data_IF_857016319483
#
_entry.id   IF_857016319483
#
_cell.length_a   1.000
_cell.length_b   1.000
_cell.length_c   1.000
_cell.angle_alpha   90.00
_cell.angle_beta   90.00
_cell.angle_gamma   90.00
#
_symmetry.space_group_name_H-M   'P 1'
#
loop_
_entity.id
_entity.type
_entity.pdbx_description
1 polymer ?
#
# COMPACT_ATOMS: atom_id res chain seq x y z
N UNK A 1 -16.57 -6.35 -3.36
CA UNK A 1 -15.96 -7.49 -3.55
C UNK A 1 -15.49 -7.66 -1.80
N UNK A 2 -15.21 -8.78 -1.47
CA UNK A 2 -15.20 -9.20 0.04
C UNK A 2 -13.62 -9.42 0.63
N UNK A 3 -13.44 -8.73 1.68
CA UNK A 3 -12.32 -9.01 2.30
C UNK A 3 -12.40 -9.37 3.54
N UNK A 4 -11.41 -10.31 3.73
CA UNK A 4 -11.45 -11.26 5.24
C UNK A 4 -11.08 -9.72 6.44
N UNK A 5 -11.30 -9.88 7.77
CA UNK A 5 -10.90 -9.41 8.81
C UNK A 5 -9.57 -9.83 8.45
N UNK A 6 -8.53 -9.00 9.12
CA UNK A 6 -7.16 -9.40 9.37
C UNK A 6 -7.05 -10.43 10.67
N UNK A 7 -6.28 -11.30 10.94
CA UNK A 7 -6.14 -11.97 12.18
C UNK A 7 -5.21 -11.16 13.34
N UNK A 8 -4.66 -9.96 12.89
CA UNK A 8 -3.91 -9.03 13.90
C UNK A 8 -3.53 -7.76 13.22
N UNK A 9 -2.89 -6.90 14.41
CA UNK A 9 -2.74 -5.22 14.12
C UNK A 9 -1.40 -5.00 13.23
N UNK A 10 -1.02 -5.99 12.62
CA UNK A 10 -0.04 -5.73 11.38
C UNK A 10 0.22 -6.34 10.15
N UNK A 11 -1.14 -7.54 9.74
CA UNK A 11 -1.36 -8.37 8.65
C UNK A 11 -2.29 -7.67 7.62
N UNK A 12 -2.70 -6.33 7.34
CA UNK A 12 -3.20 -5.33 7.26
C UNK A 12 -2.94 -5.67 5.43
N UNK A 13 -1.37 -5.26 5.06
CA UNK A 13 -1.17 -5.74 3.80
C UNK A 13 -1.13 -7.13 2.90
N UNK A 14 -1.23 -8.19 3.74
CA UNK A 14 -1.22 -9.50 3.57
C UNK A 14 -2.85 -9.84 3.19
N UNK A 15 -3.35 -9.38 4.28
CA UNK A 15 -4.96 -9.31 3.91
C UNK A 15 -5.73 -8.95 3.12
N UNK A 16 -4.99 -7.52 2.36
CA UNK A 16 -5.50 -6.71 1.29
C UNK A 16 -5.15 -8.04 -0.21
N UNK A 17 -3.63 -8.32 -0.17
CA UNK A 17 -2.89 -8.72 -0.57
C UNK A 17 -3.80 -9.98 -1.22
N UNK A 18 -4.72 -10.63 -0.09
CA UNK A 18 -5.16 -12.50 -0.20
C UNK A 18 -6.81 -11.72 -1.06
N UNK A 19 -7.27 -10.81 -1.02
CA UNK A 19 -8.45 -10.30 -1.46
C UNK A 19 -8.31 -9.56 -3.02
N UNK A 20 -6.94 -9.49 -3.24
CA UNK A 20 -6.50 -9.66 -5.10
C UNK A 20 -6.67 -10.67 -5.42
N UNK A 21 -5.79 -11.65 -4.74
CA UNK A 21 -5.64 -12.98 -5.61
C UNK A 21 -6.67 -13.73 -5.84
N UNK A 22 -7.88 -13.61 -4.68
CA UNK A 22 -9.28 -13.86 -5.24
C UNK A 22 -9.83 -13.88 -5.86
N UNK A 23 -10.04 -11.99 -6.08
CA UNK A 23 -10.70 -11.30 -7.28
C UNK A 23 -9.90 -11.92 -8.32
N UNK A 24 -8.45 -11.93 -8.79
CA UNK A 24 -8.15 -12.76 -10.20
C UNK A 24 -8.17 -13.96 -10.14
N UNK A 25 -9.13 -14.64 -9.13
CA UNK A 25 -9.19 -16.14 -9.35
C UNK A 25 -8.00 -17.21 -9.16
N UNK A 26 -7.10 -16.33 -8.09
CA UNK A 26 -6.44 -17.14 -7.36
C UNK A 26 -6.84 -17.43 -6.15
N UNK A 27 -7.20 -18.82 -5.66
CA UNK A 27 -7.56 -19.03 -4.16
C UNK A 27 -6.76 -19.72 -3.44
N UNK A 28 -5.90 -18.89 -2.51
CA UNK A 28 -4.57 -19.49 -1.78
C UNK A 28 -5.68 -19.10 -0.20
N UNK A 29 -5.08 -19.66 0.36
CA UNK A 29 -5.50 -19.45 2.17
C UNK A 29 -5.03 -18.19 2.53
N UNK A 30 -5.53 -17.57 3.28
CA UNK A 30 -5.00 -15.89 3.61
C UNK A 30 -3.56 -16.71 4.89
N UNK A 31 -3.36 -17.75 5.73
CA UNK A 31 -2.59 -17.94 6.31
C UNK A 31 -1.64 -17.84 5.47
N UNK A 32 -1.58 -18.72 4.25
CA UNK A 32 -0.22 -19.12 3.44
C UNK A 32 0.24 -17.69 2.73
N UNK A 33 -0.94 -16.31 2.66
CA UNK A 33 -0.24 -15.35 1.67
C UNK A 33 0.67 -14.38 2.91
N UNK A 34 0.11 -14.75 4.29
CA UNK A 34 0.60 -13.93 5.36
C UNK A 34 2.36 -14.69 5.71
N UNK A 35 2.17 -15.78 5.76
CA UNK A 35 3.25 -16.77 5.55
C UNK A 35 4.44 -16.65 4.48
N UNK A 36 3.81 -15.98 3.66
CA UNK A 36 4.57 -15.80 2.72
C UNK A 36 5.13 -14.56 2.63
N UNK A 37 4.53 -13.29 2.68
CA UNK A 37 5.18 -12.10 3.18
C UNK A 37 6.01 -11.33 4.01
N UNK A 38 7.44 -11.31 4.12
CA UNK A 38 8.15 -11.38 5.13
C UNK A 38 7.71 -9.90 5.99
N UNK A 39 7.61 -10.06 6.90
CA UNK A 39 7.32 -9.15 8.19
C UNK A 39 8.25 -8.53 8.37
N UNK A 40 7.95 -6.64 8.79
CA UNK A 40 9.30 -6.21 9.07
C UNK A 40 9.55 -6.54 10.66
N UNK A 41 10.27 -6.07 11.01
CA UNK A 41 10.98 -6.16 12.26
C UNK A 41 9.79 -5.47 13.66
N UNK A 42 9.61 -4.12 13.17
CA UNK A 42 8.59 -3.65 13.89
C UNK A 42 7.74 -4.22 13.87
N UNK A 43 7.19 -4.77 13.04
CA UNK A 43 6.02 -5.01 12.37
C UNK A 43 5.36 -4.58 11.66
N UNK A 44 4.41 -5.14 10.96
CA UNK A 44 4.10 -4.90 9.34
C UNK A 44 4.73 -5.09 8.63
N UNK A 45 4.36 -4.52 7.24
CA UNK A 45 5.09 -4.96 5.61
C UNK A 45 5.19 -3.32 4.72
N UNK A 46 6.00 -3.82 3.72
CA UNK A 46 6.01 -2.82 2.99
C UNK A 46 5.28 -3.23 1.80
N UNK A 47 4.78 -2.39 0.76
CA UNK A 47 4.06 -2.80 -0.59
C UNK A 47 4.69 -3.39 -1.66
N UNK A 48 6.29 -3.09 -1.31
CA UNK A 48 7.03 -3.64 -2.38
C UNK A 48 7.04 -5.32 -2.12
N UNK A 49 6.74 -5.72 -0.35
CA UNK A 49 7.09 -7.13 -0.30
C UNK A 49 5.58 -7.92 -1.13
N UNK A 50 4.66 -7.22 -0.63
CA UNK A 50 3.22 -7.65 -1.38
C UNK A 50 3.77 -7.63 -2.66
N UNK A 51 4.45 -6.69 -3.51
CA UNK A 51 4.22 -6.55 -4.42
C UNK A 51 5.21 -7.92 -5.13
N UNK A 52 6.11 -7.98 -4.44
CA UNK A 52 7.46 -9.55 -4.75
C UNK A 52 6.90 -10.60 -4.48
N UNK A 53 5.78 -10.54 -3.68
CA UNK A 53 4.75 -12.49 -3.70
C UNK A 53 4.13 -12.41 -4.68
N UNK A 54 3.56 -10.87 -4.95
CA UNK A 54 2.45 -11.28 -6.10
C UNK A 54 3.30 -11.60 -7.88
N UNK A 55 4.21 -10.99 -7.62
CA UNK A 55 5.33 -11.30 -9.01
C UNK A 55 5.78 -12.77 -8.41
N UNK A 56 6.17 -13.53 -7.87
CA UNK A 56 6.19 -14.70 -7.31
C UNK A 56 5.44 -15.48 -7.65
N UNK A 57 4.08 -15.18 -7.86
CA UNK A 57 2.58 -15.92 -8.31
C UNK A 57 2.34 -15.65 -9.68
N UNK A 58 3.02 -15.19 -10.59
CA UNK A 58 3.40 -14.64 -11.83
C UNK A 58 1.74 -13.99 -12.30
N UNK A 59 1.77 -13.15 -11.15
CA UNK A 59 1.19 -11.08 -11.40
C UNK A 59 2.36 -10.35 -12.23
N UNK A 60 1.98 -9.97 -13.08
CA UNK A 60 2.66 -8.31 -13.34
C UNK A 60 1.87 -7.64 -11.99
N UNK A 61 2.88 -6.91 -11.24
CA UNK A 61 2.65 -6.01 -10.54
C UNK A 61 3.39 -4.99 -10.91
N UNK A 62 2.29 -3.72 -10.91
CA UNK A 62 2.65 -1.75 -10.65
C UNK A 62 2.56 -0.91 -9.31
N UNK A 63 3.66 -0.14 -9.05
CA UNK A 63 3.70 0.12 -7.90
C UNK A 63 3.78 1.90 -8.98
N UNK A 64 2.95 2.40 -8.15
CA UNK A 64 2.69 3.93 -8.13
C UNK A 64 3.23 4.67 -6.92
N UNK A 65 4.43 4.95 -6.57
CA UNK A 65 4.98 5.42 -5.35
C UNK A 65 4.98 7.01 -5.18
N UNK A 66 4.74 7.57 -3.91
CA UNK A 66 4.96 8.62 -3.82
C UNK A 66 5.81 9.20 -2.49
N UNK A 67 6.68 7.90 -2.24
CA UNK A 67 7.97 8.21 -0.94
C UNK A 67 9.07 8.58 -1.20
N UNK A 68 8.65 9.81 -0.85
CA UNK A 68 10.48 11.37 -1.12
C UNK A 68 11.41 10.28 -0.24
N UNK A 69 10.94 9.41 1.24
CA UNK A 69 12.11 9.09 1.42
C UNK A 69 13.40 7.91 1.09
N UNK A 70 12.29 6.89 -0.03
CA UNK A 70 12.99 6.38 -0.81
C UNK A 70 13.28 6.80 -1.97
N UNK A 71 12.72 7.34 -2.75
CA UNK A 71 12.84 8.10 -4.28
C UNK A 71 13.01 9.27 -4.50
N UNK A 72 13.73 9.68 -5.54
CA UNK A 72 13.86 10.95 -6.09
C UNK A 72 12.42 11.24 -7.43
N UNK A 73 12.16 12.45 -7.05
CA UNK A 73 11.48 12.52 -8.81
C UNK A 73 12.35 12.51 -9.92
N UNK A 74 13.48 13.09 -9.62
CA UNK A 74 13.90 13.53 -10.89
C UNK A 74 14.74 11.71 -11.55
N UNK A 75 14.77 11.07 -10.55
CA UNK A 75 14.95 9.33 -11.42
C UNK A 75 13.83 9.12 -12.27
N UNK A 76 12.90 9.57 -12.45
CA UNK A 76 11.72 9.28 -13.47
C UNK A 76 11.50 10.28 -14.27
N UNK A 77 12.61 11.14 -14.75
CA UNK A 77 12.43 12.22 -15.44
C UNK A 77 12.75 11.70 -16.52
N UNK A 78 13.81 10.83 -17.00
CA UNK A 78 14.37 10.28 -17.83
C UNK A 78 13.94 8.51 -18.22
N UNK A 79 13.67 7.74 -19.35
CA UNK A 79 13.40 6.53 -19.22
C UNK A 79 14.53 5.44 -18.83
N UNK A 80 16.02 5.83 -19.44
CA UNK A 80 16.73 4.64 -18.92
C UNK A 80 17.55 5.17 -17.74
N UNK A 81 17.17 5.84 -16.84
CA UNK A 81 17.85 5.66 -15.33
C UNK A 81 17.40 4.35 -14.45
N UNK A 82 18.44 4.01 -14.07
CA UNK A 82 18.57 2.57 -13.13
C UNK A 82 18.27 3.08 -12.12
N UNK A 83 17.25 3.12 -11.86
CA UNK A 83 16.61 2.95 -10.56
C UNK A 83 16.85 2.36 -9.14
N UNK A 84 17.30 1.15 -9.74
CA UNK A 84 17.94 0.10 -8.59
C UNK A 84 19.58 0.07 -8.27
N UNK A 85 20.12 1.28 -9.41
CA UNK A 85 21.45 1.10 -9.04
C UNK A 85 21.21 2.87 -7.74
N UNK A 86 20.69 3.82 -7.77
CA UNK A 86 20.16 4.64 -7.80
C UNK A 86 20.02 4.48 -6.09
N UNK A 87 19.11 3.40 -5.71
CA UNK A 87 18.65 2.98 -4.33
C UNK A 87 20.10 2.58 -3.74
N UNK A 88 20.60 1.51 -4.53
CA UNK A 88 21.77 1.11 -3.87
C UNK A 88 23.10 2.21 -3.31
N UNK A 89 23.24 3.43 -4.46
CA UNK A 89 23.81 4.40 -3.90
C UNK A 89 23.22 5.24 -2.59
N UNK A 90 21.74 5.35 -2.96
CA UNK A 90 21.49 6.16 -1.49
C UNK A 90 21.97 5.02 -0.20
N UNK A 91 21.34 3.30 -0.11
CA UNK A 91 21.92 2.74 0.48
C UNK A 91 23.18 2.88 1.14
N UNK A 92 24.50 2.92 0.68
CA UNK A 92 25.67 3.16 0.94
C UNK A 92 25.85 4.64 1.89
N UNK A 93 24.49 5.43 1.28
CA UNK A 93 24.82 6.86 2.60
C UNK A 93 24.08 6.70 3.82
N UNK A 94 22.70 6.48 3.52
CA UNK A 94 21.52 6.56 4.25
C UNK A 94 21.69 4.69 5.39
N UNK A 95 21.50 5.33 6.61
CA UNK A 95 21.21 3.69 7.75
C UNK A 95 19.94 4.34 8.24
N UNK A 96 19.13 3.06 8.12
CA UNK A 96 17.97 2.79 8.87
C UNK A 96 17.78 1.32 8.67
N UNK A 97 17.25 0.36 9.63
CA UNK A 97 16.88 -1.08 8.81
C UNK A 97 15.86 -1.18 8.09
N UNK A 98 14.39 -0.63 8.18
CA UNK A 98 13.22 -0.61 7.59
C UNK A 98 13.92 0.06 6.11
N UNK A 99 14.49 1.06 5.89
CA UNK A 99 15.02 1.87 4.88
C UNK A 99 15.94 0.83 4.34
N UNK A 100 16.60 0.27 4.79
CA UNK A 100 17.40 -1.21 4.10
C UNK A 100 16.98 -2.06 3.75
N UNK A 101 15.99 -2.39 4.09
CA UNK A 101 14.67 -3.42 4.05
C UNK A 101 14.19 -3.57 2.84
N UNK A 102 14.04 -2.24 2.11
CA UNK A 102 13.00 -1.41 1.78
C UNK A 102 13.90 -1.58 0.55
N UNK A 103 14.93 -0.74 0.49
CA UNK A 103 15.61 -0.78 -0.91
C UNK A 103 16.06 -2.08 -1.39
N UNK A 104 16.29 -3.80 -0.74
CA UNK A 104 16.50 -4.43 -0.75
C UNK A 104 15.40 -4.98 -1.82
N UNK A 105 14.15 -4.82 -1.36
CA UNK A 105 13.20 -5.68 -1.81
C UNK A 105 12.61 -4.73 -2.79
N UNK A 106 12.81 -3.17 -3.31
CA UNK A 106 12.61 -2.50 -4.49
C UNK A 106 13.67 -3.16 -5.66
N UNK A 107 14.60 -3.10 -5.28
CA UNK A 107 15.56 -3.82 -6.48
C UNK A 107 15.55 -5.32 -6.94
N UNK A 108 15.13 -6.29 -6.21
CA UNK A 108 14.49 -7.44 -5.96
C UNK A 108 13.15 -7.43 -6.80
N UNK A 109 12.21 -6.11 -7.23
CA UNK A 109 10.96 -6.05 -7.53
C UNK A 109 11.25 -5.71 -8.93
N UNK A 110 12.15 -4.65 -9.13
CA UNK A 110 12.62 -4.32 -10.30
C UNK A 110 13.68 -5.13 -11.19
N UNK A 111 14.43 -5.71 -10.56
CA UNK A 111 15.22 -7.35 -11.14
C UNK A 111 14.15 -8.57 -11.54
N UNK A 112 12.74 -9.00 -11.22
CA UNK A 112 11.89 -9.61 -11.47
C UNK A 112 10.90 -9.25 -12.24
N UNK A 113 11.01 -8.01 -12.90
CA UNK A 113 10.27 -7.00 -13.74
C UNK A 113 9.09 -6.29 -13.37
N UNK A 114 8.91 -6.00 -12.00
CA UNK A 114 8.12 -5.27 -11.58
C UNK A 114 8.05 -3.76 -12.19
N UNK A 115 6.42 -3.36 -12.26
CA UNK A 115 6.94 -1.58 -12.91
C UNK A 115 6.89 -0.25 -11.81
N UNK A 116 7.56 0.34 -11.89
CA UNK A 116 7.72 1.27 -10.74
C UNK A 116 7.41 2.80 -11.70
N UNK A 117 6.73 3.95 -11.07
CA UNK A 117 6.02 4.91 -11.64
C UNK A 117 6.02 5.88 -10.53
N UNK A 118 6.60 7.44 -10.83
CA UNK A 118 6.59 7.97 -9.99
C UNK A 118 5.51 9.07 -10.48
N UNK A 119 4.07 9.57 -10.00
CA UNK A 119 3.48 10.77 -10.78
C UNK A 119 2.80 11.05 -10.07
N UNK A 120 2.14 12.11 -10.20
CA UNK A 120 1.20 12.93 -9.72
C UNK A 120 0.03 12.57 -9.10
N UNK A 121 -0.50 12.10 -8.22
CA UNK A 121 -1.44 11.44 -7.31
C UNK A 121 -2.33 12.76 -7.34
N UNK A 122 -2.81 12.43 -9.28
CA UNK A 122 -4.58 13.54 -9.03
C UNK A 122 -6.16 12.52 -9.04
N UNK A 123 -7.14 13.12 -8.75
CA UNK A 123 -7.87 13.08 -8.75
C UNK A 123 -8.76 12.23 -10.76
N UNK A 124 -8.01 12.22 -11.42
CA UNK A 124 -7.92 11.84 -12.72
C UNK A 124 -7.19 10.12 -13.32
N UNK A 125 -5.87 10.46 -12.63
CA UNK A 125 -5.63 9.14 -12.20
C UNK A 125 -6.14 8.25 -11.17
N UNK A 126 -6.21 8.46 -10.11
CA UNK A 126 -6.84 7.60 -9.17
C UNK A 126 -8.32 7.28 -9.77
N UNK A 127 -8.87 8.08 -10.31
CA UNK A 127 -10.39 6.91 -11.61
C UNK A 127 -9.93 6.51 -12.27
N UNK A 128 -9.06 6.74 -12.87
CA UNK A 128 -8.50 6.35 -14.23
C UNK A 128 -8.28 5.02 -14.16
N UNK A 129 -7.48 4.27 -12.96
CA UNK A 129 -6.50 3.05 -11.83
C UNK A 129 -8.38 2.33 -11.96
N UNK A 130 -9.05 3.16 -11.21
CA UNK A 130 -10.67 2.54 -10.95
C UNK A 130 -11.27 2.25 -12.20
N UNK A 131 -11.22 2.95 -13.00
CA UNK A 131 -12.10 2.42 -14.26
C UNK A 131 -11.88 1.18 -14.76
N UNK A 132 -11.15 1.01 -14.63
CA UNK A 132 -10.05 -0.26 -15.33
C UNK A 132 -10.72 -1.60 -14.57
N UNK A 133 -11.24 -1.51 -13.52
CA UNK A 133 -12.54 -2.46 -12.87
C UNK A 133 -11.58 -3.36 -12.00
N UNK A 134 -10.18 -3.39 -11.87
CA UNK A 134 -9.14 -3.98 -10.89
C UNK A 134 -8.99 -3.08 -9.34
N UNK A 135 -9.30 -4.00 -8.26
CA UNK A 135 -9.06 -3.49 -7.13
C UNK A 135 -7.88 -2.75 -7.07
N UNK A 136 -6.87 -1.88 -6.36
CA UNK A 136 -5.91 -1.14 -6.25
C UNK A 136 -5.92 -1.00 -4.80
N UNK A 137 -4.47 -2.05 -4.42
CA UNK A 137 -4.32 -1.59 -3.04
C UNK A 137 -3.60 -0.47 -2.58
N UNK A 138 -3.65 0.44 -1.66
CA UNK A 138 -3.55 1.76 -1.55
C UNK A 138 -2.68 1.44 -0.15
N UNK A 139 -1.55 1.73 0.25
CA UNK A 139 -0.53 2.20 1.53
C UNK A 139 -1.06 3.29 1.85
N UNK A 140 -1.36 3.62 3.06
CA UNK A 140 -1.85 5.32 3.37
C UNK A 140 -1.78 5.45 5.02
N UNK A 141 -1.83 6.42 5.15
CA UNK A 141 -2.17 7.38 6.55
C UNK A 141 -3.37 6.97 7.15
N UNK A 142 -3.52 6.10 8.17
CA UNK A 142 -4.96 5.53 8.60
C UNK A 142 -5.46 6.83 10.02
N UNK A 143 -4.57 7.23 10.27
CA UNK A 143 -4.96 8.15 11.25
C UNK A 143 -5.92 9.49 10.96
N UNK A 144 -5.19 9.78 9.34
CA UNK A 144 -5.88 10.92 8.55
C UNK A 144 -7.41 10.58 8.13
N UNK A 145 -7.39 9.09 7.27
CA UNK A 145 -8.46 8.50 6.87
C UNK A 145 -9.36 8.06 7.71
N UNK A 146 -9.36 7.83 8.91
CA UNK A 146 -10.36 7.32 9.74
C UNK A 146 -10.78 8.74 10.51
N UNK A 147 -9.76 9.97 10.77
CA UNK A 147 -9.60 11.15 11.46
C UNK A 147 -10.11 10.95 12.87
N UNK A 148 -8.84 10.28 13.25
CA UNK A 148 -9.10 9.66 14.75
C UNK A 148 -7.54 10.20 15.43
N UNK A 149 -7.93 10.00 16.67
CA UNK A 149 -6.41 10.47 17.54
C UNK A 149 -5.17 9.48 17.02
N UNK A 150 -4.07 10.22 16.69
CA UNK A 150 -2.79 9.29 16.69
C UNK A 150 -2.75 8.33 18.08
N UNK A 151 -2.14 7.42 18.26
CA UNK A 151 -1.87 6.50 18.81
C UNK A 151 -0.42 6.60 19.47
N UNK A 152 -0.53 5.56 21.13
CA UNK A 152 1.19 5.13 21.86
C UNK A 152 0.79 4.37 22.06
N UNK A 153 1.66 3.52 22.28
CA UNK A 153 2.03 2.46 23.56
C UNK A 153 2.10 1.10 22.54
N UNK A 154 2.01 -0.48 23.26
CA UNK A 154 1.85 -1.43 22.48
C UNK A 154 0.44 -1.80 21.86
N UNK A 155 -0.57 -0.92 22.67
CA UNK A 155 -2.05 -1.17 22.72
C UNK A 155 -2.73 -0.44 21.11
N UNK A 156 -1.99 0.73 20.82
CA UNK A 156 -2.40 1.46 20.17
C UNK A 156 -3.75 2.70 20.98
N UNK A 157 -3.19 3.11 22.07
CA UNK A 157 -3.74 3.86 23.16
C UNK A 157 -4.53 5.19 22.03
N UNK A 158 -5.44 5.75 22.09
CA UNK A 158 -5.50 7.08 21.66
C UNK A 158 -4.71 7.85 22.38
N UNK A 159 -3.66 9.12 21.56
CA UNK A 159 -3.27 10.05 22.21
C UNK A 159 -3.34 11.05 21.29
N UNK A 160 -3.71 11.98 21.35
CA UNK A 160 -3.65 12.85 20.15
C UNK A 160 -2.54 14.09 20.59
N UNK A 161 -1.89 14.23 21.65
CA UNK A 161 -0.82 14.83 21.48
C UNK A 161 0.56 14.07 21.20
N UNK A 162 1.15 13.24 22.22
CA UNK A 162 2.52 12.11 22.05
C UNK A 162 2.12 11.05 20.95
N UNK A 163 1.05 10.76 20.78
CA UNK A 163 1.05 9.78 19.77
C UNK A 163 1.72 9.46 18.65
N UNK A 164 2.00 8.96 17.70
CA UNK A 164 2.15 8.84 16.28
C UNK A 164 1.40 8.33 15.60
N UNK A 165 1.06 8.88 13.79
CA UNK A 165 0.39 8.32 13.06
C UNK A 165 0.59 7.11 12.66
N UNK A 166 -0.38 6.20 11.98
CA UNK A 166 0.06 4.68 11.88
C UNK A 166 -0.39 4.58 10.04
N UNK A 167 0.40 3.79 9.78
CA UNK A 167 0.14 3.45 8.66
C UNK A 167 -0.61 2.48 8.24
N UNK A 168 -1.34 2.18 6.96
CA UNK A 168 -2.14 0.71 6.79
C UNK A 168 -2.39 0.75 5.50
N UNK A 169 -2.80 -0.54 5.19
CA UNK A 169 -3.26 -0.88 3.54
C UNK A 169 -4.18 -1.32 3.62
N UNK A 170 -5.38 -0.73 2.72
CA UNK A 170 -6.70 -0.59 2.28
C UNK A 170 -7.02 -1.72 0.87
N UNK A 171 -8.19 -1.78 0.42
CA UNK A 171 -7.99 -2.05 -1.24
C UNK A 171 -9.46 -0.86 -1.62
N UNK A 172 -8.81 -0.36 -2.57
CA UNK A 172 -9.80 0.78 -3.26
C UNK A 172 -10.33 -0.07 -4.43
N UNK A 173 -12.07 -0.11 -4.22
CA UNK A 173 -12.43 -1.26 -5.56
C UNK A 173 -13.68 -0.70 -6.18
N UNK A 174 -13.92 0.66 -6.08
CA UNK A 174 -14.73 1.59 -7.01
C UNK A 174 -15.09 2.99 -6.71
N UNK A 175 -15.59 3.44 -7.64
CA UNK A 175 -15.54 5.26 -7.60
C UNK A 175 -17.06 5.67 -8.03
N UNK A 176 -17.66 6.39 -7.33
CA UNK A 176 -18.94 7.04 -7.53
C UNK A 176 -19.08 8.17 -8.05
N UNK A 177 -19.22 8.56 -9.01
CA UNK A 177 -19.02 9.62 -9.66
C UNK A 177 -19.94 11.50 -9.09
N UNK A 178 -21.21 10.81 -8.32
CA UNK A 178 -22.36 11.77 -8.09
C UNK A 178 -21.76 12.04 -6.50
N UNK A 179 -21.34 11.70 -5.85
CA UNK A 179 -20.27 11.90 -4.60
C UNK A 179 -19.06 11.87 -4.34
N UNK A 180 -18.37 11.51 -5.60
CA UNK A 180 -16.95 12.01 -5.81
C UNK A 180 -16.36 11.00 -4.64
N UNK A 181 -17.10 9.76 -4.03
CA UNK A 181 -16.06 9.00 -3.16
C UNK A 181 -15.65 8.00 -3.94
N UNK A 182 -14.52 7.14 -3.16
CA UNK A 182 -13.95 5.66 -2.88
C UNK A 182 -14.69 4.64 -2.71
N UNK A 183 -14.71 3.46 -2.84
CA UNK A 183 -15.13 2.11 -2.33
C UNK A 183 -13.95 1.38 -1.86
N UNK A 184 -13.64 1.78 -0.38
CA UNK A 184 -13.15 0.82 0.46
C UNK A 184 -12.87 -0.10 1.32
N UNK A 185 -12.32 -1.45 0.64
CA UNK A 185 -12.76 -2.84 1.52
C UNK A 185 -11.63 -2.73 2.24
N UNK A 186 -11.32 -2.57 3.81
CA UNK A 186 -10.71 -2.09 4.92
C UNK A 186 -10.89 -3.67 5.62
N UNK A 187 -9.61 -4.40 5.70
CA UNK A 187 -8.96 -5.37 6.55
C UNK A 187 -9.34 -5.36 8.10
N UNK A 188 -9.45 -3.92 8.66
CA UNK A 188 -9.95 -3.56 10.06
C UNK A 188 -10.76 -4.01 10.57
N UNK A 189 -11.02 -4.66 11.83
CA UNK A 189 -12.58 -4.53 12.50
C UNK A 189 -12.18 -5.24 14.01
N UNK A 190 -12.94 -3.89 14.73
CA UNK A 190 -13.87 -3.10 14.13
C UNK A 190 -13.38 -1.88 13.45
N UNK A 191 -14.12 -1.60 12.43
CA UNK A 191 -13.98 -0.58 11.65
C UNK A 191 -14.06 1.25 12.49
N UNK A 192 -13.50 1.94 12.38
CA UNK A 192 -13.53 3.40 13.32
C UNK A 192 -14.51 4.04 12.38
N UNK A 193 -14.62 3.86 11.12
CA UNK A 193 -15.41 4.56 10.12
C UNK A 193 -16.62 3.76 9.37
N UNK A 194 -16.95 2.56 9.95
CA UNK A 194 -18.40 2.04 9.54
C UNK A 194 -18.42 0.94 10.50
N UNK A 195 -19.45 0.07 10.28
CA UNK A 195 -20.07 -0.81 10.97
C UNK A 195 -19.33 -2.04 10.48
N UNK A 196 -19.39 -1.75 8.88
CA UNK A 196 -18.69 -2.76 7.68
C UNK A 196 -17.66 -2.37 7.87
N UNK A 197 -16.86 -3.52 7.05
CA UNK A 197 -15.87 -3.73 6.71
C UNK A 197 -15.32 -2.93 4.97
N UNK A 198 -16.91 -2.69 4.31
CA UNK A 198 -16.89 -1.60 2.56
C UNK A 198 -17.54 -0.52 3.51
N UNK A 199 -16.84 0.68 2.63
CA UNK A 199 -17.24 1.78 3.17
C UNK A 199 -17.12 2.75 2.42
N UNK A 200 -17.30 4.01 1.84
CA UNK A 200 -16.87 4.98 1.11
C UNK A 200 -17.39 6.27 1.66
N UNK A 201 -15.65 7.26 1.19
CA UNK A 201 -14.93 8.07 1.55
C UNK A 201 -14.27 9.07 0.49
N UNK A 202 -14.49 10.51 0.21
CA UNK A 202 -14.58 11.25 -0.37
C UNK A 202 -12.84 11.34 -1.02
N UNK A 203 -12.96 11.30 -2.34
CA UNK A 203 -11.58 11.22 -3.27
C UNK A 203 -10.62 11.64 -2.89
N UNK A 204 -10.70 13.05 -2.34
CA UNK A 204 -9.80 13.63 -1.71
C UNK A 204 -9.29 13.58 -0.95
N UNK A 205 -9.60 13.12 0.51
CA UNK A 205 -9.57 12.29 1.81
C UNK A 205 -8.51 11.38 1.70
N UNK A 206 -8.92 10.42 0.76
CA UNK A 206 -8.15 9.06 0.22
C UNK A 206 -6.72 9.94 -0.62
N UNK A 207 -6.63 10.20 -1.28
CA UNK A 207 -5.56 11.31 -1.62
C UNK A 207 -4.77 12.04 -0.76
N UNK A 208 -5.23 12.59 0.11
CA UNK A 208 -4.93 13.46 1.60
C UNK A 208 -3.76 12.07 2.17
N UNK A 209 -4.93 10.93 2.62
CA UNK A 209 -4.36 9.96 2.99
C UNK A 209 -2.88 9.08 2.46
N UNK A 210 -3.19 8.51 1.60
CA UNK A 210 -1.89 8.73 0.94
C UNK A 210 -1.23 9.15 0.40
N UNK A 211 -0.87 10.07 0.41
CA UNK A 211 0.34 11.17 0.42
C UNK A 211 1.05 11.15 2.02
N UNK A 212 0.04 11.54 2.76
CA UNK A 212 0.50 11.65 4.17
C UNK A 212 0.93 10.02 4.87
N UNK A 213 1.24 9.16 3.58
CA UNK A 213 1.52 7.80 4.06
C UNK A 213 2.78 7.66 3.66
N UNK A 214 3.60 8.59 3.69
CA UNK A 214 5.14 9.17 3.70
C UNK A 214 5.59 8.98 4.81
N UNK A 215 4.83 9.41 5.61
CA UNK A 215 5.59 9.35 6.88
C UNK A 215 5.59 7.70 7.54
N UNK A 216 4.81 7.40 7.18
CA UNK A 216 4.97 5.68 7.58
C UNK A 216 5.34 4.82 6.56
N UNK A 217 5.85 5.13 5.54
CA UNK A 217 6.56 4.33 4.05
C UNK A 217 5.78 3.86 3.72
N UNK A 218 4.13 4.43 3.36
CA UNK A 218 3.14 3.65 2.91
C UNK A 218 2.77 4.29 1.99
N UNK A 219 3.17 5.22 1.43
CA UNK A 219 2.81 5.94 0.35
C UNK A 219 2.99 5.79 -1.56
N UNK A 220 1.72 4.55 -1.51
CA UNK A 220 2.19 3.82 -2.63
C UNK A 220 0.57 3.57 -3.09
N UNK A 221 0.36 3.27 -4.50
CA UNK A 221 -1.01 1.90 -4.97
C UNK A 221 -0.05 1.24 -5.33
N UNK A 222 -0.30 -0.03 -5.30
CA UNK A 222 -0.53 -1.54 -6.29
C UNK A 222 -1.32 -1.63 -7.03
N UNK A 223 -1.22 -2.56 -7.74
CA UNK A 223 -1.96 -3.07 -9.08
C UNK A 223 -1.09 -4.00 -9.69
N UNK A 224 -1.91 -5.08 -9.59
CA UNK A 224 -1.65 -6.56 -9.77
C UNK A 224 -2.71 -6.80 -11.23
N UNK A 225 -2.28 -7.43 -12.19
CA UNK A 225 -2.81 -7.79 -13.82
C UNK A 225 -2.08 -9.16 -13.53
N UNK A 226 -2.71 -10.01 -14.32
CA UNK A 226 -2.55 -11.15 -14.45
C UNK A 226 -2.97 -11.88 -16.18
N UNK A 227 -2.03 -12.15 -16.36
CA UNK A 227 -1.92 -12.92 -17.77
C UNK A 227 -3.50 -13.98 -18.00
N UNK A 228 -4.50 -13.72 -19.05
CA UNK A 228 -6.33 -14.32 -18.80
C UNK A 228 -5.14 -15.50 -19.81
#
# INVERSE_FOLDING_TARGET
MEIEPQPDGITCGPTCLHALYRFHGLRVPLAQVIDSVQPLEEGGTLEVLLANDALARGFDATIYTFNLNLFDPTWFAEPDVDIAAKLRARAARKRGKKFGVAVEAYCEFLGRGGELKFTDLTRAQLRGLLRRGAPVIAGLNVTYLYRHARVSGPHDDPDDVHGESCGHFVVLTGYNRDDRTIAVADPYVPNPVAEEQLYWVHIDRVIGAILLGVMTYDASLLILERES
#
